data_IF_053211105536
#
_entry.id   IF_053211105536
#
_cell.length_a   1.000
_cell.length_b   1.000
_cell.length_c   1.000
_cell.angle_alpha   90.00
_cell.angle_beta   90.00
_cell.angle_gamma   90.00
#
_symmetry.space_group_name_H-M   'P 1'
#
loop_
_entity.id
_entity.type
_entity.pdbx_description
1 polymer ?
#
# COMPACT_ATOMS: atom_id res chain seq x y z
N UNK A 1 -32.27 15.73 -13.67
CA UNK A 1 -31.65 14.59 -12.49
C UNK A 1 -31.12 15.04 -11.72
N UNK A 2 -31.27 15.02 -11.11
CA UNK A 2 -30.64 14.85 -9.13
C UNK A 2 -29.12 14.40 -9.16
N UNK A 3 -28.17 14.94 -9.83
CA UNK A 3 -26.64 15.00 -9.23
C UNK A 3 -26.85 14.51 -7.64
N UNK A 4 -26.41 13.66 -6.84
CA UNK A 4 -26.03 13.39 -5.91
C UNK A 4 -24.29 13.27 -6.11
N UNK A 5 -24.27 14.39 -5.91
CA UNK A 5 -22.97 15.05 -5.82
C UNK A 5 -22.04 14.69 -3.97
N UNK A 6 -21.34 13.13 -4.63
CA UNK A 6 -20.89 12.78 -3.31
C UNK A 6 -19.31 13.58 -3.51
N UNK A 7 -19.18 14.60 -2.88
CA UNK A 7 -18.19 15.24 -2.19
C UNK A 7 -17.01 14.62 -1.35
N UNK A 8 -16.85 13.46 -2.03
CA UNK A 8 -15.67 12.77 -1.50
C UNK A 8 -14.87 13.95 -1.08
N UNK A 9 -14.23 14.75 0.21
CA UNK A 9 -13.59 15.40 0.77
C UNK A 9 -11.92 14.53 0.58
N UNK A 10 -11.45 15.27 -0.89
CA UNK A 10 -9.83 15.06 -1.27
C UNK A 10 -9.04 15.56 -0.10
N UNK A 11 -8.81 15.08 0.78
CA UNK A 11 -7.97 16.03 1.69
C UNK A 11 -6.76 14.33 2.30
N UNK A 12 -6.67 13.60 1.68
CA UNK A 12 -4.73 12.82 2.29
C UNK A 12 -3.93 12.60 1.42
N UNK A 13 -3.04 13.42 1.05
CA UNK A 13 -1.88 13.41 1.02
C UNK A 13 -0.74 14.49 1.86
N UNK A 14 -1.16 14.29 3.29
CA UNK A 14 -0.07 14.56 3.97
C UNK A 14 0.36 13.71 5.20
N UNK A 15 -0.16 11.98 4.80
CA UNK A 15 -0.14 11.31 5.67
C UNK A 15 1.36 10.32 6.03
N UNK A 16 2.32 11.05 5.42
CA UNK A 16 3.62 10.37 5.63
C UNK A 16 4.94 11.53 5.46
N UNK A 17 4.40 12.44 5.78
CA UNK A 17 5.65 13.41 6.59
C UNK A 17 4.71 14.35 7.70
N UNK A 18 5.33 13.96 9.00
CA UNK A 18 5.89 14.78 9.57
C UNK A 18 6.33 13.60 10.85
N UNK A 19 7.61 13.23 10.73
CA UNK A 19 8.60 13.24 12.27
C UNK A 19 9.78 14.42 12.11
N UNK A 20 9.37 15.26 13.28
CA UNK A 20 10.15 16.62 13.75
C UNK A 20 9.99 17.67 13.08
N UNK A 21 9.74 18.72 13.53
CA UNK A 21 9.80 20.27 13.96
C UNK A 21 10.09 21.26 11.91
N UNK A 22 8.70 21.57 11.51
CA UNK A 22 8.46 22.15 10.41
C UNK A 22 8.85 23.28 10.56
N UNK A 23 9.34 24.08 10.71
CA UNK A 23 9.70 25.43 10.21
C UNK A 23 8.64 25.75 8.79
N UNK A 24 8.31 26.13 8.49
CA UNK A 24 7.61 27.13 6.92
C UNK A 24 8.18 26.34 5.92
N UNK A 25 7.57 25.47 4.98
CA UNK A 25 7.49 25.10 3.52
C UNK A 25 6.30 24.88 2.69
N UNK A 26 5.18 25.65 3.33
CA UNK A 26 4.33 25.04 2.13
C UNK A 26 4.52 25.28 0.59
N UNK A 27 4.88 23.47 0.54
CA UNK A 27 4.13 23.09 -1.18
C UNK A 27 3.73 21.98 -0.73
N UNK A 28 2.47 22.31 -0.53
CA UNK A 28 1.79 21.00 -0.49
C UNK A 28 1.76 20.19 -2.12
N UNK A 29 1.97 19.32 -2.07
CA UNK A 29 2.19 18.21 -3.58
C UNK A 29 0.71 18.08 -3.73
N UNK A 30 -0.30 19.16 -4.15
CA UNK A 30 -1.76 18.51 -4.48
C UNK A 30 -1.59 18.02 -5.94
N UNK A 31 -2.14 16.43 -5.45
CA UNK A 31 -2.57 15.82 -6.51
C UNK A 31 -3.68 16.44 -7.49
N UNK A 32 -3.60 15.86 -8.73
CA UNK A 32 -4.16 16.30 -9.97
C UNK A 32 -5.77 15.94 -9.73
N UNK A 33 -7.00 16.87 -10.34
CA UNK A 33 -8.15 16.63 -9.90
C UNK A 33 -8.26 15.65 -11.25
N UNK A 34 -9.47 14.56 -10.40
CA UNK A 34 -10.20 13.69 -11.25
C UNK A 34 -10.11 13.61 -12.44
N UNK A 35 -10.47 14.78 -13.03
CA UNK A 35 -10.58 14.56 -14.63
C UNK A 35 -9.02 14.96 -15.13
N UNK A 36 -8.59 15.40 -14.44
CA UNK A 36 -7.16 15.61 -14.71
C UNK A 36 -6.49 14.14 -14.93
N UNK A 37 -6.67 13.45 -13.17
CA UNK A 37 -6.33 11.87 -13.62
C UNK A 37 -6.62 11.27 -14.77
N UNK A 38 -7.63 11.03 -15.05
CA UNK A 38 -8.75 10.39 -15.97
C UNK A 38 -8.06 10.31 -17.56
N UNK A 39 -7.66 11.94 -17.54
CA UNK A 39 -7.19 12.05 -18.85
C UNK A 39 -5.53 11.72 -19.12
N UNK A 40 -4.92 12.06 -17.70
CA UNK A 40 -3.59 11.29 -18.05
C UNK A 40 -3.80 9.95 -17.97
N UNK A 41 -4.35 8.82 -17.41
CA UNK A 41 -4.21 7.71 -17.45
C UNK A 41 -4.77 7.26 -18.73
N UNK A 42 -5.80 7.90 -19.80
CA UNK A 42 -6.33 7.68 -21.01
C UNK A 42 -5.08 7.84 -21.91
N UNK A 43 -4.48 9.11 -22.00
CA UNK A 43 -2.94 9.40 -22.52
C UNK A 43 -2.15 8.08 -22.20
N UNK A 44 -1.67 7.61 -20.97
CA UNK A 44 -0.70 6.56 -21.25
C UNK A 44 -1.29 5.42 -21.32
N UNK A 45 -2.58 4.70 -21.17
CA UNK A 45 -3.05 3.68 -22.17
C UNK A 45 -3.01 3.86 -23.65
N UNK A 46 -2.82 5.26 -24.16
CA UNK A 46 -2.45 5.23 -25.56
C UNK A 46 -0.99 5.45 -26.03
N UNK A 47 -0.19 5.95 -25.42
CA UNK A 47 1.30 6.00 -25.25
C UNK A 47 1.81 6.30 -23.97
N UNK A 48 2.32 4.77 -23.61
CA UNK A 48 3.17 4.85 -22.51
C UNK A 48 4.45 5.63 -22.19
N UNK A 49 4.79 6.23 -23.53
CA UNK A 49 6.06 7.33 -23.55
C UNK A 49 5.62 8.35 -22.60
N UNK A 50 4.47 8.75 -22.08
CA UNK A 50 3.55 10.07 -21.53
C UNK A 50 4.59 9.85 -20.30
N UNK A 51 4.79 8.69 -19.50
CA UNK A 51 5.02 8.19 -18.11
C UNK A 51 6.77 8.20 -18.07
N UNK A 52 7.41 7.41 -19.33
CA UNK A 52 8.69 6.72 -19.16
C UNK A 52 8.95 7.87 -18.44
N UNK A 53 10.24 7.47 -17.70
CA UNK A 53 11.52 8.01 -16.93
C UNK A 53 11.17 9.06 -16.05
N UNK A 54 9.61 8.76 -15.86
CA UNK A 54 9.10 9.82 -14.80
C UNK A 54 9.66 9.01 -13.63
N UNK A 55 8.93 10.18 -12.36
CA UNK A 55 9.69 9.71 -10.98
C UNK A 55 7.89 9.07 -10.52
N UNK A 56 8.28 8.35 -9.36
CA UNK A 56 7.02 8.47 -8.27
C UNK A 56 6.05 9.26 -7.97
N UNK A 57 6.42 10.28 -7.80
CA UNK A 57 5.84 11.10 -7.50
C UNK A 57 4.95 12.18 -8.51
N UNK A 58 5.49 12.31 -9.84
CA UNK A 58 5.20 12.54 -11.07
C UNK A 58 3.66 11.84 -11.29
N UNK A 59 4.33 9.99 -11.39
CA UNK A 59 2.86 8.82 -11.39
C UNK A 59 1.67 9.39 -10.55
N UNK A 60 1.74 9.56 -9.81
CA UNK A 60 0.68 9.64 -8.51
C UNK A 60 0.21 10.74 -8.25
N UNK A 61 0.94 12.19 -8.81
CA UNK A 61 -0.03 13.26 -9.22
C UNK A 61 -0.42 13.32 -9.99
N UNK A 62 -0.15 13.03 -11.14
CA UNK A 62 -1.21 13.05 -12.19
C UNK A 62 -2.32 12.11 -12.97
N UNK A 63 -1.74 10.69 -12.21
CA UNK A 63 -2.38 9.64 -12.48
C UNK A 63 -3.38 9.55 -11.01
N UNK A 64 -3.01 9.80 -10.16
CA UNK A 64 -3.54 9.42 -8.62
C UNK A 64 -2.87 8.56 -8.04
N UNK A 65 -3.67 8.16 -6.69
CA UNK A 65 -3.15 7.13 -5.99
C UNK A 65 -3.66 5.56 -6.37
N UNK A 66 -2.57 4.96 -6.64
CA UNK A 66 -2.98 3.44 -7.09
C UNK A 66 -3.42 2.36 -6.67
N UNK A 67 -4.39 1.65 -7.01
CA UNK A 67 -5.10 0.54 -6.35
C UNK A 67 -4.18 -0.25 -5.12
N UNK A 68 -3.15 -0.45 -5.61
CA UNK A 68 -2.21 -1.67 -4.74
C UNK A 68 -0.77 -0.60 -5.43
N UNK A 69 0.28 -0.95 -4.58
CA UNK A 69 1.59 -0.31 -4.72
C UNK A 69 2.59 -1.73 -4.07
N UNK A 70 2.94 -2.62 -5.23
CA UNK A 70 4.16 -3.37 -4.52
C UNK A 70 5.65 -3.41 -4.65
N UNK A 71 6.07 -3.63 -3.31
CA UNK A 71 7.57 -3.35 -3.18
C UNK A 71 8.22 -4.46 -3.08
N UNK A 72 9.48 -5.06 -3.78
CA UNK A 72 10.08 -5.62 -3.92
C UNK A 72 11.35 -5.66 -3.33
N UNK A 73 11.99 -6.16 -2.73
CA UNK A 73 12.92 -5.69 -1.64
C UNK A 73 13.73 -6.85 -1.27
N UNK A 74 14.94 -6.96 -1.57
CA UNK A 74 16.28 -7.25 -1.16
C UNK A 74 16.81 -6.96 0.41
N UNK A 75 17.47 -7.93 1.12
CA UNK A 75 17.73 -7.91 2.65
C UNK A 75 19.16 -7.17 2.39
N UNK A 76 20.11 -6.81 1.33
CA UNK A 76 20.80 -5.97 0.95
C UNK A 76 20.55 -4.39 0.89
N UNK A 77 19.07 -3.70 0.10
CA UNK A 77 18.57 -3.27 0.38
C UNK A 77 18.14 -2.65 1.80
N UNK A 78 17.56 -3.52 2.10
CA UNK A 78 16.77 -3.34 3.76
C UNK A 78 17.57 -3.24 4.82
N UNK A 79 18.87 -3.37 4.77
CA UNK A 79 20.34 -2.99 5.71
C UNK A 79 20.75 -1.69 6.06
N UNK A 80 20.55 -1.10 4.81
CA UNK A 80 20.58 0.44 4.68
C UNK A 80 19.23 1.56 6.25
N UNK A 81 19.59 2.72 6.46
CA UNK A 81 18.92 2.85 7.54
C UNK A 81 17.56 3.36 6.37
N UNK A 82 16.73 2.12 5.69
CA UNK A 82 14.96 2.29 5.67
C UNK A 82 14.08 2.18 6.54
N UNK A 83 13.38 3.22 7.03
CA UNK A 83 12.99 3.00 8.09
C UNK A 83 11.59 3.71 7.47
N UNK A 84 11.30 3.80 6.30
CA UNK A 84 9.84 4.82 5.97
C UNK A 84 9.90 3.93 4.69
N UNK A 85 8.68 3.96 4.30
CA UNK A 85 7.85 3.77 2.88
C UNK A 85 8.86 4.26 1.98
N UNK A 86 8.80 5.91 2.03
CA UNK A 86 9.63 7.15 1.26
C UNK A 86 11.02 6.60 0.88
N UNK A 87 11.83 6.02 1.88
CA UNK A 87 12.98 5.75 1.84
C UNK A 87 13.33 4.56 1.23
N UNK A 88 12.03 3.32 1.01
CA UNK A 88 11.81 2.57 0.40
C UNK A 88 11.93 2.73 -1.53
N UNK A 89 10.94 3.73 -1.89
CA UNK A 89 10.64 4.34 -3.15
C UNK A 89 11.75 4.67 -3.96
N UNK A 90 13.07 4.97 -2.82
CA UNK A 90 14.01 5.25 -3.51
C UNK A 90 15.17 4.60 -3.94
N UNK A 91 14.89 2.82 -3.51
CA UNK A 91 16.29 2.30 -3.77
C UNK A 91 15.44 0.60 -4.24
N UNK A 92 14.19 0.52 -3.90
CA UNK A 92 13.98 -0.80 -4.02
C UNK A 92 12.71 -0.57 -5.87
N UNK A 93 12.74 -1.92 -6.13
CA UNK A 93 12.03 -2.29 -7.38
C UNK A 93 10.27 -1.76 -6.81
N UNK A 94 9.43 -0.82 -7.22
CA UNK A 94 8.03 -0.86 -6.87
C UNK A 94 7.25 -0.88 -8.39
N UNK A 95 6.30 -1.91 -8.02
CA UNK A 95 4.95 -1.89 -9.01
C UNK A 95 3.98 -1.18 -8.43
N UNK A 96 3.47 -0.34 -9.52
CA UNK A 96 1.92 0.83 -9.00
C UNK A 96 1.35 -0.22 -9.76
N UNK A 97 -0.50 -0.61 -9.39
CA UNK A 97 -1.39 -1.35 -10.33
C UNK A 97 -2.54 -0.35 -10.05
N UNK A 98 -2.99 0.48 -11.53
CA UNK A 98 -4.24 0.99 -11.77
C UNK A 98 -5.44 0.45 -12.17
N UNK A 99 -6.12 -0.36 -11.67
CA UNK A 99 -7.53 -0.79 -12.39
C UNK A 99 -8.01 0.08 -13.57
N UNK A 100 -8.66 -0.74 -14.82
CA UNK A 100 -8.98 0.79 -15.60
C UNK A 100 -10.77 0.67 -15.21
N UNK A 101 -11.56 1.45 -15.77
CA UNK A 101 -12.71 1.60 -15.47
C UNK A 101 -13.32 2.31 -16.23
N UNK A 102 -14.50 1.98 -17.20
CA UNK A 102 -15.05 2.27 -17.95
C UNK A 102 -15.87 3.93 -17.77
N UNK A 103 -16.28 4.24 -18.97
CA UNK A 103 -17.23 5.64 -18.69
C UNK A 103 -17.87 5.40 -17.73
N UNK A 104 -18.94 4.68 -17.34
CA UNK A 104 -19.61 4.51 -16.05
C UNK A 104 -18.97 3.72 -14.77
N UNK A 105 -17.67 3.93 -14.73
CA UNK A 105 -17.66 3.66 -13.43
C UNK A 105 -17.66 1.86 -12.95
N UNK A 106 -17.35 1.13 -14.02
CA UNK A 106 -17.40 0.01 -13.99
C UNK A 106 -15.93 -0.52 -14.15
N UNK A 107 -15.48 -1.25 -13.46
CA UNK A 107 -14.03 -2.10 -13.27
C UNK A 107 -13.68 -2.57 -14.78
N UNK A 108 -13.00 -2.18 -15.48
CA UNK A 108 -12.78 -3.38 -16.43
C UNK A 108 -11.99 -4.66 -15.93
N UNK A 109 -11.61 -5.75 -16.19
CA UNK A 109 -11.50 -7.22 -15.87
C UNK A 109 -10.09 -6.45 -16.14
N UNK A 110 -9.28 -5.29 -16.52
CA UNK A 110 -7.70 -5.18 -16.63
C UNK A 110 -6.77 -3.97 -16.05
N UNK A 111 -5.69 -4.06 -15.68
CA UNK A 111 -5.16 -2.53 -15.14
C UNK A 111 -3.67 -2.49 -15.99
N UNK A 112 -3.59 -0.93 -15.92
CA UNK A 112 -2.09 -0.63 -15.78
C UNK A 112 -1.34 -1.64 -14.73
N UNK A 113 0.22 -1.77 -15.65
CA UNK A 113 1.12 -1.67 -13.91
C UNK A 113 2.17 -0.97 -14.56
N UNK A 114 2.46 -0.21 -13.62
CA UNK A 114 4.19 0.67 -13.95
C UNK A 114 5.06 0.29 -12.76
N UNK A 115 6.24 -0.43 -13.70
CA UNK A 115 7.27 -0.55 -12.84
C UNK A 115 8.29 0.79 -12.48
N UNK A 116 8.72 1.05 -11.83
CA UNK A 116 9.71 1.88 -10.80
C UNK A 116 10.70 1.74 -10.15
N UNK A 117 11.88 1.51 -11.23
CA UNK A 117 13.24 1.05 -10.54
C UNK A 117 14.21 2.16 -10.50
N UNK A 118 14.62 2.41 -8.83
CA UNK A 118 15.13 3.88 -8.96
C UNK A 118 14.55 4.68 -8.85
N UNK A 119 13.32 4.72 -8.36
CA UNK A 119 12.41 6.64 -8.61
C UNK A 119 12.51 6.55 -10.22
N UNK A 120 12.39 5.75 -11.37
CA UNK A 120 12.40 5.98 -12.25
C UNK A 120 11.48 4.89 -13.31
N UNK A 121 10.38 5.54 -13.66
CA UNK A 121 9.20 4.49 -14.74
C UNK A 121 10.50 3.49 -15.35
N UNK A 122 11.16 2.20 -15.58
CA UNK A 122 11.35 1.28 -16.61
C UNK A 122 10.19 0.75 -17.66
N UNK A 123 9.08 0.23 -17.04
CA UNK A 123 8.44 -0.70 -18.09
C UNK A 123 6.65 -0.22 -17.33
N UNK A 124 6.02 -0.17 -18.74
CA UNK A 124 4.04 -0.29 -18.32
C UNK A 124 3.60 -0.86 -19.10
N UNK A 125 2.97 -2.19 -18.04
CA UNK A 125 2.06 -3.05 -18.93
C UNK A 125 1.33 -2.86 -18.73
N UNK A 126 -0.38 -3.53 -19.88
CA UNK A 126 -1.61 -3.61 -19.15
C UNK A 126 -1.80 -5.27 -19.38
N UNK A 127 -2.65 -5.48 -18.58
CA UNK A 127 -2.73 -7.02 -18.23
C UNK A 127 -4.14 -7.04 -17.40
N UNK A 128 -5.15 -8.38 -17.61
CA UNK A 128 -6.07 -8.73 -17.06
C UNK A 128 -6.12 -8.80 -15.60
N UNK A 129 -6.69 -7.87 -14.84
CA UNK A 129 -6.88 -7.44 -13.36
C UNK A 129 -7.47 -8.48 -12.46
N UNK A 130 -6.47 -10.14 -12.42
CA UNK A 130 -6.78 -10.62 -11.18
C UNK A 130 -6.32 -10.11 -9.82
N UNK A 131 -6.87 -10.21 -8.71
CA UNK A 131 -6.58 -9.92 -7.53
C UNK A 131 -5.75 -11.11 -6.96
N UNK A 132 -5.08 -11.92 -8.02
CA UNK A 132 -4.27 -13.06 -7.74
C UNK A 132 -2.70 -12.40 -8.72
N UNK A 133 -2.69 -11.54 -10.01
CA UNK A 133 -1.73 -11.42 -9.93
C UNK A 133 -0.80 -10.42 -9.26
N UNK A 134 -0.57 -10.05 -8.09
CA UNK A 134 -0.22 -9.28 -7.45
C UNK A 134 1.19 -10.53 -7.15
N UNK A 135 0.92 -11.66 -7.33
CA UNK A 135 1.99 -13.12 -7.12
C UNK A 135 2.63 -13.62 -8.05
N UNK A 136 2.48 -12.44 -9.53
CA UNK A 136 3.32 -12.69 -10.36
C UNK A 136 4.77 -12.73 -10.45
N UNK A 137 5.56 -13.79 -10.90
CA UNK A 137 6.67 -14.19 -10.78
C UNK A 137 7.61 -12.12 -10.84
N UNK A 138 8.53 -12.36 -9.83
CA UNK A 138 9.44 -11.33 -9.65
C UNK A 138 10.52 -11.97 -10.73
N UNK A 139 10.71 -10.98 -11.82
CA UNK A 139 11.85 -12.18 -12.44
C UNK A 139 13.40 -11.41 -11.59
N UNK A 140 13.42 -11.14 -10.47
CA UNK A 140 14.28 -10.90 -9.88
C UNK A 140 14.88 -11.95 -8.30
N UNK A 141 15.73 -12.77 -9.09
CA UNK A 141 16.35 -13.77 -7.59
C UNK A 141 16.80 -13.47 -6.52
N UNK A 142 17.28 -12.54 -6.06
CA UNK A 142 17.24 -11.87 -4.46
C UNK A 142 16.49 -10.81 -3.95
N UNK A 143 15.20 -11.49 -4.25
CA UNK A 143 14.24 -10.71 -2.98
C UNK A 143 13.34 -11.56 -2.00
N UNK A 144 13.87 -10.62 -1.05
CA UNK A 144 13.95 -11.47 0.54
C UNK A 144 12.12 -11.17 0.61
N UNK A 145 11.63 -9.54 0.63
CA UNK A 145 10.43 -9.23 1.19
C UNK A 145 9.75 -8.73 -0.60
N UNK A 146 8.20 -9.17 0.04
CA UNK A 146 7.40 -8.25 -0.81
C UNK A 146 6.47 -7.90 0.29
N UNK A 147 5.92 -5.99 -0.07
CA UNK A 147 5.37 -5.73 0.64
C UNK A 147 4.31 -4.95 -0.66
N UNK A 148 2.94 -5.65 0.13
CA UNK A 148 1.61 -5.01 -0.82
C UNK A 148 1.22 -4.14 -0.15
N UNK A 149 0.57 -3.08 -0.62
CA UNK A 149 -0.16 -1.59 0.04
C UNK A 149 -0.99 -1.21 -0.72
N UNK A 150 -2.24 -1.08 -0.03
CA UNK A 150 -3.57 -1.12 -0.78
C UNK A 150 -3.97 -0.22 0.10
N UNK A 151 -4.47 1.28 -1.20
CA UNK A 151 -4.89 2.82 -0.53
C UNK A 151 -6.25 2.94 -0.43
N UNK A 152 -7.21 1.64 -1.01
CA UNK A 152 -8.49 2.33 -1.29
C UNK A 152 -9.03 1.10 -0.02
N UNK A 153 -8.49 0.40 0.66
CA UNK A 153 -9.05 -0.53 1.96
C UNK A 153 -9.11 0.89 3.09
N UNK A 154 -10.36 -0.62 3.60
CA UNK A 154 -11.31 0.67 4.78
C UNK A 154 -10.16 0.38 5.59
N UNK A 155 -10.89 1.47 6.78
CA UNK A 155 -9.85 1.37 7.96
C UNK A 155 -10.48 0.87 9.15
N UNK A 156 -10.00 0.33 10.16
CA UNK A 156 -10.57 0.10 11.31
C UNK A 156 -10.86 1.34 12.47
N UNK A 157 -12.04 1.29 13.08
CA UNK A 157 -12.11 2.82 14.05
C UNK A 157 -11.00 1.67 15.56
N UNK A 158 -10.26 2.62 16.45
CA UNK A 158 -9.52 2.35 17.22
C UNK A 158 -10.38 1.52 18.23
N UNK A 159 -12.18 2.19 18.32
CA UNK A 159 -12.51 2.22 19.68
C UNK A 159 -13.19 0.84 19.58
N UNK A 160 -13.37 0.09 18.26
CA UNK A 160 -13.95 -1.27 18.35
C UNK A 160 -12.87 -1.95 18.74
N UNK A 161 -11.53 -1.94 18.65
CA UNK A 161 -10.64 -2.97 19.13
C UNK A 161 -9.74 -2.56 20.56
N UNK A 162 -10.10 -1.73 21.40
CA UNK A 162 -9.14 -1.25 22.07
C UNK A 162 -9.57 -1.98 23.21
N UNK A 163 -10.91 -2.72 23.39
CA UNK A 163 -11.15 -3.43 24.76
C UNK A 163 -10.82 -5.18 24.59
N UNK A 164 -10.21 -5.20 23.17
CA UNK A 164 -10.09 -6.94 22.47
C UNK A 164 -8.73 -7.00 23.36
N UNK A 165 -8.64 -8.27 23.94
CA UNK A 165 -7.38 -9.14 24.45
C UNK A 165 -6.86 -9.55 23.39
N UNK A 166 -6.06 -8.85 22.74
CA UNK A 166 -5.19 -9.08 21.66
C UNK A 166 -4.23 -10.67 22.05
N UNK A 167 -3.40 -10.94 22.83
CA UNK A 167 -2.87 -12.05 23.41
C UNK A 167 -3.53 -13.32 23.19
N UNK A 168 -5.24 -12.96 23.77
CA UNK A 168 -5.64 -14.40 23.31
C UNK A 168 -5.70 -15.06 22.06
N UNK A 169 -5.00 -14.50 20.62
CA UNK A 169 -5.25 -15.11 19.60
C UNK A 169 -3.99 -15.28 19.27
N UNK A 170 -3.14 -15.35 19.99
CA UNK A 170 -1.76 -16.00 19.78
C UNK A 170 -2.05 -17.84 19.76
N UNK A 171 -1.12 -18.30 18.78
CA UNK A 171 -1.57 -19.38 18.40
C UNK A 171 -2.57 -20.14 17.96
N UNK A 172 -3.67 -18.90 17.67
CA UNK A 172 -4.98 -19.19 17.29
C UNK A 172 -4.99 -19.63 15.67
N UNK A 173 -5.60 -20.21 14.99
CA UNK A 173 -5.67 -20.05 13.40
C UNK A 173 -5.90 -18.53 12.72
N UNK A 174 -5.73 -18.42 12.02
CA UNK A 174 -5.64 -17.39 11.08
C UNK A 174 -6.80 -16.54 10.69
N UNK A 175 -7.60 -17.40 10.69
CA UNK A 175 -9.37 -17.84 10.19
C UNK A 175 -9.69 -17.08 11.72
N UNK A 176 -9.38 -16.33 13.13
CA UNK A 176 -9.97 -16.05 13.70
C UNK A 176 -9.20 -14.33 13.96
N UNK A 177 -8.97 -14.30 12.85
CA UNK A 177 -8.44 -12.64 12.89
C UNK A 177 -9.77 -11.46 12.60
N UNK A 178 -10.97 -12.18 11.30
CA UNK A 178 -12.37 -11.78 11.31
C UNK A 178 -12.95 -11.48 12.82
N UNK A 179 -12.57 -12.29 13.69
CA UNK A 179 -13.13 -11.46 15.04
C UNK A 179 -12.88 -10.16 16.06
N UNK A 180 -11.54 -9.82 15.00
CA UNK A 180 -10.93 -8.32 15.50
C UNK A 180 -11.03 -7.25 14.43
N UNK A 181 -11.22 -7.31 13.02
CA UNK A 181 -11.35 -6.93 11.97
C UNK A 181 -12.40 -6.97 10.99
N UNK A 182 -13.41 -8.02 11.49
CA UNK A 182 -14.46 -8.33 10.75
C UNK A 182 -13.94 -8.91 9.47
N UNK A 183 -14.71 -8.39 8.25
CA UNK A 183 -14.61 -8.82 7.02
C UNK A 183 -13.56 -8.07 6.09
N UNK A 184 -13.33 -7.29 6.89
CA UNK A 184 -12.23 -6.14 5.85
C UNK A 184 -10.82 -6.99 5.81
N UNK A 185 -10.34 -6.63 4.45
CA UNK A 185 -8.86 -6.56 3.86
C UNK A 185 -7.85 -5.78 4.92
N UNK A 186 -7.05 -5.99 4.48
CA UNK A 186 -5.34 -5.48 5.49
C UNK A 186 -5.47 -4.14 4.27
N UNK A 187 -4.74 -3.52 4.99
CA UNK A 187 -4.29 -1.79 4.39
C UNK A 187 -3.19 -2.57 3.50
N UNK A 188 -1.70 -3.40 4.01
CA UNK A 188 -0.98 -3.73 4.08
C UNK A 188 -0.87 -5.51 4.14
N UNK A 189 -0.16 -6.06 3.40
CA UNK A 189 1.08 -7.44 4.01
C UNK A 189 2.23 -7.39 3.42
N UNK A 190 3.00 -8.17 3.75
CA UNK A 190 4.42 -8.47 3.96
C UNK A 190 4.71 -9.44 4.57
N UNK A 191 5.18 -10.34 3.17
CA UNK A 191 5.85 -12.24 3.00
C UNK A 191 6.91 -12.02 2.54
N UNK A 192 7.50 -12.88 1.86
CA UNK A 192 8.84 -13.79 1.96
C UNK A 192 8.29 -14.33 0.54
N UNK A 193 8.98 -14.52 -0.27
CA UNK A 193 8.92 -15.33 -1.60
C UNK A 193 7.88 -16.46 -1.23
N UNK A 194 8.05 -17.17 -0.19
CA UNK A 194 6.71 -18.35 -0.41
C UNK A 194 6.00 -17.66 0.71
N UNK A 195 5.41 -16.92 0.82
CA UNK A 195 3.93 -16.52 0.84
C UNK A 195 3.46 -17.13 2.47
N UNK A 196 3.23 -18.69 2.41
CA UNK A 196 2.52 -19.53 3.26
C UNK A 196 3.32 -20.12 4.16
N UNK A 197 4.54 -19.28 4.08
CA UNK A 197 5.66 -19.76 5.68
C UNK A 197 5.17 -18.49 6.72
N UNK A 198 5.67 -17.36 6.08
CA UNK A 198 5.31 -15.91 7.22
C UNK A 198 4.66 -14.74 6.69
N UNK A 199 4.11 -14.46 7.07
CA UNK A 199 3.42 -13.52 6.15
C UNK A 199 2.75 -12.17 7.58
N UNK A 200 2.50 -11.17 7.43
CA UNK A 200 2.06 -9.94 8.17
C UNK A 200 0.86 -9.46 7.26
N UNK A 201 -0.12 -9.15 8.52
CA UNK A 201 -1.41 -8.45 8.05
C UNK A 201 -1.26 -6.98 8.97
N UNK A 202 -1.50 -5.90 8.07
CA UNK A 202 -1.89 -4.46 8.73
C UNK A 202 -2.67 -4.06 8.16
N UNK A 203 -3.46 -3.44 9.33
CA UNK A 203 -4.70 -2.19 9.35
C UNK A 203 -4.44 -1.21 9.78
N UNK A 204 -4.55 -0.27 8.86
CA UNK A 204 -4.89 1.31 9.13
C UNK A 204 -5.82 1.51 10.64
N UNK A 205 -5.47 2.53 11.52
CA UNK A 205 -6.31 2.42 12.66
C UNK A 205 -6.88 4.14 12.39
N UNK A 206 -8.12 4.42 12.49
CA UNK A 206 -8.54 5.67 12.77
C UNK A 206 -9.15 5.76 14.39
N UNK A 207 -8.55 6.81 14.63
CA UNK A 207 -9.21 7.38 15.99
C UNK A 207 -10.24 8.54 15.42
N UNK A 208 -10.76 9.31 16.84
CA UNK A 208 -11.97 10.02 16.87
C UNK A 208 -11.59 11.28 16.00
N UNK A 209 -10.23 11.61 16.38
CA UNK A 209 -9.57 12.83 15.78
C UNK A 209 -9.06 13.07 14.02
N UNK A 210 -9.23 11.75 13.63
CA UNK A 210 -9.21 10.88 12.29
C UNK A 210 -7.35 11.25 12.05
N UNK A 211 -6.55 11.20 13.38
CA UNK A 211 -4.97 10.67 13.02
C UNK A 211 -4.78 9.13 13.09
N UNK A 212 -3.94 8.79 12.36
CA UNK A 212 -3.81 7.55 11.38
C UNK A 212 -2.23 7.41 11.47
N UNK A 213 -1.91 7.85 13.00
CA UNK A 213 -0.76 7.34 13.18
C UNK A 213 -0.08 5.91 13.68
N UNK A 214 -1.37 4.90 14.23
CA UNK A 214 -1.41 3.78 14.30
C UNK A 214 -1.73 2.85 13.34
N UNK A 215 -1.43 1.97 13.70
CA UNK A 215 -1.76 0.19 12.67
C UNK A 215 -1.79 -0.99 13.84
N UNK A 216 -2.93 -1.66 13.65
CA UNK A 216 -2.78 -3.19 14.18
C UNK A 216 -2.02 -4.39 13.11
N UNK A 217 -1.27 -5.17 13.43
CA UNK A 217 -0.32 -5.52 12.68
C UNK A 217 -0.47 -7.06 13.41
N UNK A 218 -0.50 -7.86 12.30
CA UNK A 218 -0.57 -9.89 13.00
C UNK A 218 0.17 -9.98 11.74
N UNK A 219 1.27 -10.85 13.00
CA UNK A 219 2.20 -11.59 12.93
C UNK A 219 1.80 -13.39 12.37
N UNK A 220 1.76 -13.91 11.25
CA UNK A 220 1.73 -15.30 10.90
C UNK A 220 2.59 -16.02 10.73
N UNK A 221 2.50 -16.86 11.33
CA UNK A 221 3.45 -17.99 10.59
C UNK A 221 2.98 -19.83 10.35
N UNK A 222 2.69 -20.06 9.12
CA UNK A 222 2.58 -21.48 9.18
C UNK A 222 0.80 -21.42 9.57
N UNK A 223 0.24 -20.17 8.94
CA UNK A 223 -1.24 -20.48 9.24
C UNK A 223 -1.81 -20.31 10.92
N UNK A 224 -0.88 -19.64 11.61
CA UNK A 224 -0.81 -19.82 13.03
C UNK A 224 -0.64 -18.30 13.29
N UNK A 225 -1.31 -17.76 14.23
CA UNK A 225 -0.89 -16.23 14.48
C UNK A 225 0.04 -16.17 15.82
N UNK A 226 0.86 -15.28 15.67
CA UNK A 226 2.35 -15.59 16.50
C UNK A 226 1.97 -14.07 17.06
N UNK A 227 1.67 -12.97 16.96
CA UNK A 227 1.35 -11.78 17.72
C UNK A 227 0.47 -11.22 16.93
N UNK A 228 -0.07 -10.20 18.25
CA UNK A 228 -1.33 -9.49 17.73
C UNK A 228 -1.02 -7.90 18.21
N UNK A 229 -0.51 -7.11 17.44
CA UNK A 229 -0.12 -5.90 18.23
C UNK A 229 -0.85 -4.77 17.95
N UNK A 230 -0.73 -3.35 17.96
CA UNK A 230 -0.62 -1.98 17.36
C UNK A 230 0.31 -1.26 17.69
N UNK A 231 0.92 -1.14 16.60
CA UNK A 231 2.45 -0.25 16.62
C UNK A 231 2.04 1.19 15.75
N UNK A 232 2.86 1.98 16.28
CA UNK A 232 2.93 3.43 15.65
C UNK A 232 3.04 3.21 14.05
N UNK A 233 2.53 3.90 12.88
CA UNK A 233 2.98 3.46 11.82
C UNK A 233 4.24 3.91 11.56
N UNK A 234 4.91 4.48 11.64
CA UNK A 234 6.28 4.94 11.85
C UNK A 234 7.09 3.65 11.73
N UNK A 235 6.68 2.79 12.69
CA UNK A 235 7.21 1.64 13.33
C UNK A 235 7.34 0.44 12.59
N UNK A 236 6.21 0.04 11.22
CA UNK A 236 5.56 -0.78 10.74
C UNK A 236 7.07 -1.31 9.94
N UNK A 237 7.64 -0.79 9.43
CA UNK A 237 8.89 -0.83 8.41
C UNK A 237 9.64 -2.11 9.31
N UNK A 238 10.02 -1.52 10.09
CA UNK A 238 11.01 -2.40 11.46
C UNK A 238 10.68 -3.19 12.17
N UNK A 239 9.23 -3.69 12.07
CA UNK A 239 8.44 -5.14 12.36
C UNK A 239 8.45 -5.74 11.21
N UNK A 240 8.26 -5.34 10.51
CA UNK A 240 8.44 -6.05 8.90
C UNK A 240 9.82 -6.88 8.78
N UNK A 241 10.73 -5.79 9.19
CA UNK A 241 12.41 -6.52 8.59
C UNK A 241 12.28 -7.96 9.65
N UNK A 242 12.48 -7.49 11.33
CA UNK A 242 12.39 -8.15 11.97
C UNK A 242 11.67 -9.61 12.58
N UNK A 243 10.34 -9.41 11.82
CA UNK A 243 9.80 -10.85 11.60
C UNK A 243 10.13 -11.24 10.32
N UNK A 244 10.44 -11.17 9.16
CA UNK A 244 10.00 -11.70 8.02
C UNK A 244 11.71 -12.02 7.29
N UNK A 245 12.53 -11.11 8.22
CA UNK A 245 14.09 -11.52 7.97
C UNK A 245 15.46 -11.88 9.36
N UNK A 246 14.39 -12.96 10.06
CA UNK A 246 14.94 -13.38 11.38
C UNK A 246 16.07 -14.75 10.73
#
# INVERSE_FOLDING_TARGET
MKLKESLVSIIVLSMFITGCNIENTKKEDVIADKATQQKTMTKVQNDVNEIMNKDYNYVVKNMGVPYCTTYYISADSIKKDIDTIEKLNKVTNIRLVYPKYTSDNKMEKSALYIEINKNKVTEVENYDFSTRDINKESYNKNIDIIIDKYDEKEKINLKDIKNIDLEKFKDEDKEKIKKIVGNKNPNLEAYTKNKDEAYIMSYLLKDENKNESKVLTIFIYRNKIKEVKILDREKSINAIKNYLLK
#
